data_IF_287755524063
#
_entry.id   IF_287755524063
#
_cell.length_a   1.000
_cell.length_b   1.000
_cell.length_c   1.000
_cell.angle_alpha   90.00
_cell.angle_beta   90.00
_cell.angle_gamma   90.00
#
_symmetry.space_group_name_H-M   'P 1'
#
loop_
_entity.id
_entity.type
_entity.pdbx_description
1 polymer ?
#
# COMPACT_ATOMS: atom_id res chain seq x y z
N UNK A 1 -30.07 5.02 12.05
CA UNK A 1 -29.29 4.19 12.59
C UNK A 1 -28.21 4.23 11.52
N UNK A 2 -26.98 3.11 12.16
CA UNK A 2 -25.90 2.84 11.34
C UNK A 2 -26.39 1.14 10.54
N UNK A 3 -25.62 1.05 9.14
CA UNK A 3 -26.16 -0.31 8.85
C UNK A 3 -25.71 -1.30 9.65
N UNK A 4 -24.47 -1.29 10.00
CA UNK A 4 -23.55 -2.07 10.76
C UNK A 4 -23.45 -1.14 11.90
N UNK A 5 -23.58 -1.46 13.44
CA UNK A 5 -23.48 -0.73 14.46
C UNK A 5 -24.18 -0.66 15.30
N UNK A 6 -24.11 0.79 15.82
CA UNK A 6 -24.75 1.52 16.88
C UNK A 6 -26.33 2.63 16.05
N UNK A 7 -27.42 1.80 17.18
CA UNK A 7 -28.95 2.88 16.60
C UNK A 7 -28.63 4.37 16.39
N UNK A 8 -29.18 4.81 16.39
CA UNK A 8 -29.92 6.45 16.36
C UNK A 8 -30.06 6.51 18.67
N UNK A 9 -29.50 7.18 18.74
CA UNK A 9 -30.23 7.71 19.93
C UNK A 9 -30.09 9.24 20.28
N UNK A 10 -31.64 9.47 21.12
CA UNK A 10 -32.28 10.75 21.15
C UNK A 10 -31.47 11.20 23.15
N UNK A 11 -30.61 11.40 23.16
CA UNK A 11 -30.04 12.40 24.32
C UNK A 11 -29.48 10.95 25.46
N UNK A 12 -29.73 10.35 24.98
CA UNK A 12 -29.29 8.97 26.02
C UNK A 12 -27.57 8.19 25.39
N UNK A 13 -26.83 7.82 26.16
CA UNK A 13 -25.16 7.33 25.84
C UNK A 13 -25.19 6.00 24.97
N UNK A 14 -25.10 5.70 23.85
CA UNK A 14 -24.75 4.18 23.86
C UNK A 14 -23.58 3.97 22.88
N UNK A 15 -22.87 3.15 23.18
CA UNK A 15 -21.50 2.81 22.58
C UNK A 15 -21.59 1.01 22.40
N UNK A 16 -20.82 0.81 20.96
CA UNK A 16 -20.47 -0.52 21.01
C UNK A 16 -19.31 -0.41 20.12
N UNK A 17 -19.09 -2.14 20.32
CA UNK A 17 -17.59 -2.41 19.24
C UNK A 17 -18.02 -3.43 18.30
N UNK A 18 -17.28 -2.91 17.05
CA UNK A 18 -18.26 -3.76 16.13
C UNK A 18 -16.11 -4.64 15.55
N UNK A 19 -16.33 -6.06 15.14
CA UNK A 19 -14.83 -6.43 14.97
C UNK A 19 -15.44 -7.25 13.56
N UNK A 20 -14.65 -7.04 12.51
CA UNK A 20 -14.29 -7.63 11.61
C UNK A 20 -13.29 -8.09 11.06
N UNK A 21 -13.23 -9.90 11.38
CA UNK A 21 -11.89 -10.61 11.31
C UNK A 21 -11.98 -10.95 9.99
N UNK A 22 -12.90 -11.35 9.03
CA UNK A 22 -12.83 -11.62 7.69
C UNK A 22 -14.59 -11.76 7.07
N UNK A 23 -14.11 -12.51 6.19
CA UNK A 23 -15.83 -12.60 5.30
C UNK A 23 -16.28 -11.83 4.29
N UNK A 24 -17.34 -11.57 3.57
CA UNK A 24 -17.94 -10.61 2.78
C UNK A 24 -19.08 -9.85 3.35
N UNK A 25 -19.07 -8.66 3.83
CA UNK A 25 -19.26 -7.24 4.31
C UNK A 25 -19.94 -6.69 3.61
N UNK A 26 -21.57 -6.21 3.19
CA UNK A 26 -22.01 -5.14 2.60
C UNK A 26 -22.57 -4.41 3.63
N UNK A 27 -22.62 -3.22 3.77
CA UNK A 27 -22.76 -2.43 4.63
C UNK A 27 -23.40 -0.86 4.24
N UNK A 28 -24.47 -0.51 4.48
CA UNK A 28 -25.73 0.65 3.91
C UNK A 28 -25.86 1.79 4.67
N UNK A 29 -26.22 2.81 5.03
CA UNK A 29 -26.89 3.79 5.64
C UNK A 29 -27.20 5.10 4.84
N UNK A 30 -28.35 5.39 4.98
CA UNK A 30 -28.83 6.47 4.76
C UNK A 30 -28.24 7.72 5.31
N UNK A 31 -28.26 7.81 6.93
CA UNK A 31 -28.14 9.07 7.80
C UNK A 31 -27.00 8.73 8.54
N UNK A 32 -27.25 7.13 9.33
CA UNK A 32 -25.98 6.98 10.00
C UNK A 32 -24.80 6.49 9.22
N UNK A 33 -23.64 5.79 9.98
CA UNK A 33 -22.28 5.32 9.06
C UNK A 33 -22.77 3.67 8.37
N UNK A 34 -22.26 3.58 7.34
CA UNK A 34 -22.48 2.53 6.77
C UNK A 34 -22.01 1.41 7.87
N UNK A 35 -20.81 1.20 8.34
CA UNK A 35 -19.83 0.53 9.79
C UNK A 35 -19.96 1.86 10.63
N UNK A 36 -20.37 1.34 11.48
CA UNK A 36 -20.10 2.79 13.20
C UNK A 36 -21.59 2.86 13.77
N UNK A 37 -21.36 4.25 14.07
CA UNK A 37 -22.47 4.74 14.80
C UNK A 37 -23.49 5.00 14.18
N UNK A 38 -24.60 5.48 14.46
CA UNK A 38 -26.07 5.87 13.99
C UNK A 38 -25.74 7.71 14.27
N UNK A 39 -27.10 7.93 14.24
CA UNK A 39 -27.00 9.44 14.23
C UNK A 39 -27.13 9.94 15.68
N UNK A 40 -26.45 10.60 16.67
CA UNK A 40 -26.49 11.69 17.56
C UNK A 40 -27.20 12.84 17.90
N UNK A 41 -28.23 13.11 18.66
CA UNK A 41 -29.34 14.21 18.24
C UNK A 41 -28.17 15.03 19.52
N UNK A 42 -27.43 15.18 20.48
CA UNK A 42 -27.09 15.68 21.66
C UNK A 42 -26.27 16.98 21.10
N UNK A 43 -27.29 18.33 21.17
CA UNK A 43 -25.89 19.61 21.28
C UNK A 43 -25.03 19.65 21.98
N UNK A 44 -24.25 18.54 22.97
CA UNK A 44 -23.59 18.91 23.81
C UNK A 44 -22.38 17.80 24.57
N UNK A 45 -22.91 17.14 23.86
CA UNK A 45 -21.60 16.08 24.52
C UNK A 45 -22.03 14.60 23.29
N UNK A 46 -21.23 14.49 22.64
CA UNK A 46 -21.61 12.63 21.71
C UNK A 46 -22.24 11.89 22.20
N UNK A 47 -23.64 11.28 22.17
CA UNK A 47 -24.26 10.60 22.68
C UNK A 47 -24.08 8.97 22.43
N UNK A 48 -23.37 8.86 20.96
CA UNK A 48 -23.07 7.86 20.86
C UNK A 48 -21.44 7.30 20.21
N UNK A 49 -20.82 6.38 20.69
CA UNK A 49 -19.65 6.19 20.16
C UNK A 49 -19.81 5.04 19.88
N UNK A 50 -18.68 4.39 18.71
CA UNK A 50 -18.58 3.62 18.30
C UNK A 50 -16.89 3.23 17.79
N UNK A 51 -16.55 2.06 18.18
CA UNK A 51 -15.26 1.12 18.21
C UNK A 51 -15.56 0.16 17.12
N UNK A 52 -14.69 0.54 15.64
CA UNK A 52 -14.72 -0.17 14.48
C UNK A 52 -13.35 -0.81 14.64
N UNK A 53 -13.17 -2.42 14.46
CA UNK A 53 -11.83 -2.74 14.56
C UNK A 53 -12.10 -3.55 12.90
N UNK A 54 -11.23 -3.59 11.52
CA UNK A 54 -11.24 -4.39 10.67
C UNK A 54 -9.98 -5.00 10.16
N UNK A 55 -10.01 -6.69 10.68
CA UNK A 55 -8.43 -7.41 10.58
C UNK A 55 -8.61 -8.11 9.37
N UNK A 56 -9.42 -8.30 8.52
CA UNK A 56 -9.81 -8.87 7.10
C UNK A 56 -11.05 -8.82 6.32
N UNK A 57 -11.40 -9.40 5.31
CA UNK A 57 -12.20 -9.57 4.47
C UNK A 57 -12.29 -8.79 3.63
N UNK A 58 -13.48 -8.94 2.56
CA UNK A 58 -14.21 -8.16 1.60
C UNK A 58 -15.07 -7.08 2.23
N UNK A 59 -15.04 -5.85 2.19
CA UNK A 59 -15.98 -4.94 2.70
C UNK A 59 -16.52 -3.87 1.77
N UNK A 60 -17.87 -3.68 1.55
CA UNK A 60 -18.48 -2.67 0.43
C UNK A 60 -19.51 -1.57 1.85
N UNK A 61 -18.85 -0.45 2.46
CA UNK A 61 -19.35 0.30 2.95
C UNK A 61 -20.15 1.36 2.17
N UNK A 62 -21.07 2.00 2.59
CA UNK A 62 -21.73 2.74 1.58
C UNK A 62 -22.88 3.64 2.76
N UNK A 63 -22.44 5.00 2.68
CA UNK A 63 -23.24 6.31 3.29
C UNK A 63 -23.65 7.84 2.95
N UNK A 64 -24.80 7.50 2.77
CA UNK A 64 -25.40 9.41 2.06
C UNK A 64 -25.03 10.50 2.71
N UNK A 65 -25.43 10.59 4.35
CA UNK A 65 -25.17 11.86 5.04
C UNK A 65 -23.86 11.53 6.17
N UNK A 66 -23.35 9.86 6.50
CA UNK A 66 -22.94 9.78 7.59
C UNK A 66 -21.32 8.87 7.06
N UNK A 67 -20.41 8.74 7.72
CA UNK A 67 -19.41 8.22 7.08
C UNK A 67 -19.42 6.87 6.45
N UNK A 68 -18.61 6.21 5.33
CA UNK A 68 -18.90 4.82 4.88
C UNK A 68 -18.79 3.79 6.11
N UNK A 69 -17.40 4.24 6.74
CA UNK A 69 -17.03 3.51 8.14
C UNK A 69 -16.49 4.82 8.95
N UNK A 70 -17.31 4.58 10.02
CA UNK A 70 -17.05 5.87 11.39
C UNK A 70 -18.23 5.94 11.87
N UNK A 71 -18.65 7.38 11.71
CA UNK A 71 -19.20 8.05 12.85
C UNK A 71 -20.59 8.57 11.32
N UNK A 72 -21.70 8.34 12.09
CA UNK A 72 -22.87 8.72 11.33
C UNK A 72 -22.97 10.51 11.85
N UNK A 73 -24.05 11.48 11.36
CA UNK A 73 -24.43 12.56 11.98
C UNK A 73 -24.07 13.01 13.69
N UNK A 74 -23.58 14.02 13.81
CA UNK A 74 -23.37 13.88 15.57
C UNK A 74 -23.04 13.19 16.23
N UNK A 75 -22.05 11.92 15.79
CA UNK A 75 -21.69 11.19 16.84
C UNK A 75 -19.76 10.78 16.95
N UNK A 76 -19.33 9.85 17.52
CA UNK A 76 -17.69 9.88 17.06
C UNK A 76 -17.68 8.40 17.23
N UNK A 77 -16.41 7.94 17.11
CA UNK A 77 -15.92 6.72 16.47
C UNK A 77 -14.18 6.98 16.52
N UNK A 78 -14.20 5.24 16.61
CA UNK A 78 -12.61 5.22 16.46
C UNK A 78 -12.89 3.95 15.79
N UNK A 79 -11.47 3.72 14.87
CA UNK A 79 -11.64 3.03 13.90
C UNK A 79 -9.94 2.66 13.53
N UNK A 80 -10.28 1.15 13.41
CA UNK A 80 -8.69 0.41 13.28
C UNK A 80 -8.99 -0.21 12.33
N UNK A 81 -7.78 -0.28 10.91
CA UNK A 81 -8.20 -1.07 10.33
C UNK A 81 -6.54 -1.68 9.83
N UNK A 82 -6.12 -2.56 10.19
CA UNK A 82 -5.24 -3.96 9.84
C UNK A 82 -4.86 -4.78 8.85
N UNK A 83 -6.50 -4.93 8.12
CA UNK A 83 -6.53 -5.88 6.86
C UNK A 83 -7.37 -5.67 6.18
N UNK A 84 -7.59 -6.84 5.35
CA UNK A 84 -9.05 -6.59 4.31
C UNK A 84 -8.78 -5.69 3.30
N UNK A 85 -9.86 -5.77 2.33
CA UNK A 85 -10.42 -4.95 1.26
C UNK A 85 -11.47 -4.45 1.45
N UNK A 86 -11.07 -3.03 1.72
CA UNK A 86 -12.03 -2.13 1.40
C UNK A 86 -12.99 -1.16 0.42
N UNK A 87 -13.71 -1.22 0.00
CA UNK A 87 -14.44 -0.29 -1.13
C UNK A 87 -15.45 0.02 -0.35
N UNK A 88 -15.47 1.22 -0.34
CA UNK A 88 -16.14 2.85 -0.31
C UNK A 88 -16.97 3.20 -1.40
N UNK A 89 -18.12 3.31 -1.23
CA UNK A 89 -19.07 3.43 -1.96
C UNK A 89 -19.96 5.13 -1.74
N UNK A 90 -19.70 6.14 -1.95
CA UNK A 90 -20.31 7.21 -1.84
C UNK A 90 -20.69 8.11 -2.71
N UNK A 91 -22.12 8.22 -3.05
CA UNK A 91 -22.04 9.62 -4.07
C UNK A 91 -22.02 10.79 -2.86
N UNK A 92 -21.04 11.93 -3.78
CA UNK A 92 -20.77 12.83 -2.84
C UNK A 92 -22.01 13.64 -3.66
N UNK A 93 -23.35 13.83 -3.40
CA UNK A 93 -24.09 14.94 -3.39
C UNK A 93 -23.60 16.26 -2.78
N UNK A 94 -22.60 17.01 -3.47
CA UNK A 94 -22.56 18.81 -4.30
C UNK A 94 -22.14 19.43 -2.51
N UNK A 95 -22.87 18.89 -1.68
CA UNK A 95 -22.70 20.04 -0.35
C UNK A 95 -22.40 19.39 0.96
N UNK A 96 -21.88 18.47 0.79
CA UNK A 96 -21.72 17.73 2.57
C UNK A 96 -20.13 17.27 2.21
N UNK A 97 -19.49 17.91 3.22
CA UNK A 97 -17.81 17.24 3.36
C UNK A 97 -18.11 16.09 4.46
N UNK A 98 -18.17 14.58 4.03
CA UNK A 98 -18.53 13.82 5.12
C UNK A 98 -17.45 13.05 4.97
N UNK A 99 -16.65 12.67 5.57
CA UNK A 99 -15.33 11.40 5.37
C UNK A 99 -15.81 10.52 4.76
N UNK A 100 -15.15 9.82 3.68
CA UNK A 100 -15.43 8.28 3.63
C UNK A 100 -14.95 7.44 4.75
N UNK A 101 -13.87 7.87 5.28
CA UNK A 101 -13.80 6.88 7.22
C UNK A 101 -13.24 7.88 7.74
N UNK A 102 -14.28 7.82 9.61
CA UNK A 102 -13.71 8.56 10.30
C UNK A 102 -15.35 9.21 10.77
N UNK A 103 -15.24 10.96 10.32
CA UNK A 103 -16.62 11.48 10.51
C UNK A 103 -17.55 12.01 9.65
N UNK A 104 -18.91 11.42 10.20
CA UNK A 104 -19.86 11.88 9.46
C UNK A 104 -20.06 13.72 9.51
N UNK A 105 -21.23 14.55 9.06
CA UNK A 105 -21.65 15.49 8.62
C UNK A 105 -21.95 16.05 10.68
N UNK A 106 -21.36 17.13 11.04
CA UNK A 106 -21.54 17.45 12.33
C UNK A 106 -21.25 18.82 12.40
N UNK A 107 -22.58 19.78 12.92
CA UNK A 107 -22.35 20.75 13.57
C UNK A 107 -22.09 20.96 14.69
N UNK A 108 -21.33 19.41 15.69
CA UNK A 108 -20.92 19.86 16.95
C UNK A 108 -19.52 20.05 16.84
N UNK A 109 -19.03 20.55 16.95
CA UNK A 109 -17.02 20.51 17.20
C UNK A 109 -16.85 19.82 18.49
N UNK A 110 -17.36 19.09 19.11
CA UNK A 110 -17.27 17.96 20.37
C UNK A 110 -17.48 16.61 20.00
N UNK A 111 -17.82 16.10 19.07
CA UNK A 111 -17.27 14.85 18.04
C UNK A 111 -16.16 14.87 17.81
N UNK A 112 -15.96 13.13 18.40
CA UNK A 112 -14.35 13.05 17.75
C UNK A 112 -14.52 11.47 17.30
N UNK A 113 -12.99 11.53 16.24
CA UNK A 113 -13.12 10.47 15.32
C UNK A 113 -11.64 10.23 15.00
N UNK A 114 -11.28 9.38 15.49
CA UNK A 114 -9.90 8.68 15.35
C UNK A 114 -9.96 7.42 14.32
N UNK A 115 -8.68 7.56 13.39
CA UNK A 115 -8.47 6.64 12.68
C UNK A 115 -6.93 6.10 12.26
N UNK A 116 -7.00 4.62 12.61
CA UNK A 116 -5.23 4.16 12.63
C UNK A 116 -5.52 2.97 11.34
N UNK A 117 -4.38 3.14 10.81
CA UNK A 117 -4.48 2.09 9.21
C UNK A 117 -3.50 1.57 9.70
N UNK A 118 -2.72 0.12 9.61
CA UNK A 118 -1.83 -0.61 9.69
C UNK A 118 -1.82 -1.12 8.36
N UNK A 119 -2.70 -1.50 8.07
CA UNK A 119 -3.05 -2.92 6.94
C UNK A 119 -4.36 -2.82 5.71
N UNK A 120 -3.95 -3.83 5.24
CA UNK A 120 -5.46 -3.41 4.37
C UNK A 120 -5.10 -2.84 3.06
N UNK A 121 -6.58 -2.79 2.24
CA UNK A 121 -6.34 -1.88 0.91
C UNK A 121 -7.56 -0.80 1.06
N UNK A 122 -7.01 0.46 1.03
CA UNK A 122 -8.68 0.89 0.73
C UNK A 122 -8.84 1.56 -0.54
N UNK A 123 -9.95 2.08 -1.68
CA UNK A 123 -10.12 1.95 -2.42
C UNK A 123 -11.63 2.68 -2.27
N UNK A 124 -11.29 3.49 -3.47
CA UNK A 124 -13.27 3.56 -3.86
C UNK A 124 -13.74 3.34 -5.30
N UNK A 125 -15.38 2.64 -4.72
CA UNK A 125 -15.41 1.38 -5.69
C UNK A 125 -15.77 2.26 -6.97
N UNK A 126 -16.15 3.76 -7.15
CA UNK A 126 -16.16 4.61 -8.04
C UNK A 126 -15.56 5.52 -7.83
N UNK A 127 -13.89 5.83 -8.24
CA UNK A 127 -13.24 7.20 -8.58
C UNK A 127 -14.06 7.91 -9.39
N UNK A 128 -14.62 8.89 -8.61
CA UNK A 128 -14.77 10.35 -9.43
C UNK A 128 -13.51 11.35 -9.78
N UNK A 129 -13.78 11.76 -10.70
CA UNK A 129 -12.40 12.62 -11.73
C UNK A 129 -12.33 13.96 -10.27
N UNK A 130 -12.71 14.25 -9.67
CA UNK A 130 -12.45 15.39 -8.25
C UNK A 130 -12.90 14.70 -6.62
N UNK A 131 -12.54 13.66 -6.93
CA UNK A 131 -12.51 12.46 -5.55
C UNK A 131 -11.37 11.46 -5.53
N UNK A 132 -10.21 11.94 -6.08
CA UNK A 132 -9.74 10.33 -6.99
C UNK A 132 -8.87 9.34 -5.80
N UNK A 133 -9.24 9.63 -4.11
CA UNK A 133 -9.05 8.94 -3.15
C UNK A 133 -9.72 9.33 -2.34
N UNK A 134 -9.94 8.21 -1.16
CA UNK A 134 -10.56 8.25 0.13
C UNK A 134 -10.48 9.71 1.05
N UNK A 135 -11.44 10.10 1.37
CA UNK A 135 -11.49 11.51 2.08
C UNK A 135 -11.44 10.47 3.81
N UNK A 136 -10.22 11.13 4.15
CA UNK A 136 -10.47 10.50 5.74
C UNK A 136 -9.99 11.44 6.71
N UNK A 137 -10.68 12.23 7.54
CA UNK A 137 -10.51 12.74 8.59
C UNK A 137 -11.56 12.49 9.95
N UNK A 138 -11.31 12.94 10.92
CA UNK A 138 -11.95 13.40 12.44
C UNK A 138 -11.91 14.72 12.59
N UNK A 139 -12.03 14.88 14.23
CA UNK A 139 -12.09 16.13 14.65
C UNK A 139 -11.17 15.64 15.94
N UNK A 140 -10.21 16.79 16.34
CA UNK A 140 -9.40 16.84 17.74
C UNK A 140 -9.30 17.73 18.60
N UNK A 141 -9.52 18.15 20.04
CA UNK A 141 -9.30 19.12 20.74
C UNK A 141 -7.61 19.14 20.69
N UNK A 142 -7.63 20.68 20.42
CA UNK A 142 -6.00 20.61 20.41
C UNK A 142 -5.78 22.51 21.45
N UNK A 143 -5.13 22.34 22.38
CA UNK A 143 -5.67 23.87 22.96
C UNK A 143 -6.83 24.15 23.30
N UNK A 144 -7.22 23.53 23.81
CA UNK A 144 -9.33 23.60 23.88
C UNK A 144 -9.70 24.07 22.59
N UNK A 145 -9.31 23.81 21.50
CA UNK A 145 -10.05 24.27 20.57
C UNK A 145 -10.54 22.90 19.44
N UNK A 146 -11.48 23.08 18.92
CA UNK A 146 -11.54 21.85 18.00
C UNK A 146 -11.23 22.12 16.85
N UNK A 147 -10.57 21.25 15.82
CA UNK A 147 -9.60 21.43 14.98
C UNK A 147 -9.97 20.10 14.10
N UNK A 148 -10.02 19.91 12.72
CA UNK A 148 -10.71 18.97 11.85
C UNK A 148 -8.86 18.33 11.61
N UNK A 149 -8.82 16.83 12.04
CA UNK A 149 -7.82 15.90 11.86
C UNK A 149 -7.94 15.53 10.82
N UNK A 150 -7.24 15.83 9.47
CA UNK A 150 -6.80 15.12 8.52
C UNK A 150 -5.59 14.33 8.77
N UNK A 151 -5.02 14.00 9.83
CA UNK A 151 -4.08 13.08 9.87
C UNK A 151 -4.82 11.64 10.45
N UNK A 152 -3.99 10.54 9.46
CA UNK A 152 -4.29 9.52 9.81
C UNK A 152 -2.66 9.03 10.58
N UNK A 153 -3.48 7.88 11.39
CA UNK A 153 -1.72 7.46 12.09
C UNK A 153 -1.33 5.92 11.71
N UNK A 154 -0.68 5.24 12.17
CA UNK A 154 -0.63 4.29 12.02
C UNK A 154 -0.37 3.55 13.58
N UNK A 155 -0.26 2.24 14.54
CA UNK A 155 -0.60 2.14 15.24
C UNK A 155 0.49 2.40 16.46
N UNK A 156 1.84 3.45 16.40
CA UNK A 156 2.86 3.98 17.05
C UNK A 156 2.20 5.11 16.88
N UNK A 157 1.08 5.95 16.25
CA UNK A 157 0.83 7.36 16.53
C UNK A 157 1.41 8.03 15.26
N UNK A 158 2.23 7.44 13.90
CA UNK A 158 3.41 8.28 13.25
C UNK A 158 2.16 8.77 11.84
N UNK A 159 2.08 9.50 11.30
CA UNK A 159 1.25 9.79 10.26
C UNK A 159 1.54 9.12 9.05
N UNK A 160 0.43 8.71 8.45
CA UNK A 160 0.42 7.94 7.03
C UNK A 160 -0.21 8.30 6.16
N UNK A 161 0.32 8.03 4.90
CA UNK A 161 -0.03 9.19 3.80
C UNK A 161 -0.40 8.15 2.83
N UNK A 162 -0.79 8.30 1.96
CA UNK A 162 -1.93 7.75 0.63
C UNK A 162 -0.30 7.18 -0.50
N UNK A 163 -0.64 5.79 -0.42
CA UNK A 163 0.45 5.37 -1.52
C UNK A 163 -0.09 4.38 -2.33
N UNK A 164 0.45 4.47 -3.53
CA UNK A 164 -0.02 3.69 -4.73
C UNK A 164 0.73 2.42 -5.44
N UNK A 165 0.63 1.19 -5.66
CA UNK A 165 0.87 0.24 -6.52
C UNK A 165 0.25 -0.70 -7.56
N UNK A 166 0.84 -0.15 -8.96
CA UNK A 166 0.32 -0.98 -10.08
C UNK A 166 1.16 -2.04 -10.12
N UNK A 167 0.03 -2.90 -9.84
CA UNK A 167 0.66 -4.28 -9.94
C UNK A 167 0.13 -5.91 -10.93
N UNK A 168 -0.09 -5.00 -11.93
CA UNK A 168 -0.59 -5.18 -13.55
C UNK A 168 0.56 -6.48 -13.90
N UNK A 169 -0.01 -7.97 -14.27
CA UNK A 169 0.95 -8.75 -14.53
C UNK A 169 1.54 -9.46 -13.23
N UNK A 170 1.55 -8.85 -12.38
CA UNK A 170 2.18 -10.10 -11.23
C UNK A 170 0.82 -10.73 -10.78
N UNK A 171 -0.43 -9.91 -10.66
CA UNK A 171 -1.82 -10.35 -10.13
C UNK A 171 -3.15 -10.03 -10.64
N UNK A 172 -3.42 -11.19 -11.24
CA UNK A 172 -4.65 -10.52 -12.23
C UNK A 172 -5.75 -9.46 -10.91
N UNK A 173 -6.62 -8.85 -11.85
CA UNK A 173 -7.60 -7.98 -11.36
C UNK A 173 -8.57 -8.38 -10.31
N UNK A 174 -8.50 -7.77 -9.11
CA UNK A 174 -9.39 -8.44 -7.95
C UNK A 174 -8.69 -9.53 -7.10
N UNK A 175 -7.59 -9.97 -7.59
CA UNK A 175 -6.85 -11.11 -6.88
C UNK A 175 -6.35 -10.88 -5.48
N UNK A 176 -6.31 -11.56 -4.94
CA UNK A 176 -5.51 -11.70 -3.39
C UNK A 176 -4.11 -12.10 -3.23
N UNK A 177 -3.71 -9.98 -3.07
CA UNK A 177 -2.21 -10.19 -2.70
C UNK A 177 -1.58 -11.21 -1.78
N UNK A 178 -0.72 -11.91 -2.30
CA UNK A 178 -0.22 -12.96 -1.06
C UNK A 178 1.18 -13.05 -0.51
N UNK A 179 1.90 -13.12 -1.33
CA UNK A 179 3.63 -12.56 -1.00
C UNK A 179 3.60 -11.29 -1.15
N UNK A 180 3.28 -10.31 0.07
CA UNK A 180 3.63 -9.13 -0.12
C UNK A 180 4.10 -8.89 1.07
N UNK A 181 5.31 -7.84 0.94
CA UNK A 181 5.96 -7.07 2.27
C UNK A 181 6.53 -5.87 1.91
N UNK A 182 6.94 -5.04 2.89
CA UNK A 182 7.31 -3.66 2.62
C UNK A 182 8.41 -3.76 4.00
N UNK A 183 9.84 -3.38 3.59
CA UNK A 183 10.66 -3.38 4.37
C UNK A 183 10.68 -2.22 5.35
N UNK A 184 11.08 -2.79 7.19
CA UNK A 184 10.99 -2.25 7.76
C UNK A 184 9.72 -1.43 8.45
N UNK A 185 8.39 -2.07 7.53
CA UNK A 185 7.01 -1.97 8.03
C UNK A 185 6.40 -3.14 8.85
N UNK A 186 5.44 -2.95 9.66
CA UNK A 186 4.39 -3.66 10.02
C UNK A 186 3.00 -3.46 9.08
N UNK A 187 3.50 -3.25 8.47
CA UNK A 187 1.79 -3.11 7.26
C UNK A 187 1.10 -4.33 6.90
N UNK A 188 -0.15 -4.57 7.47
CA UNK A 188 -0.66 -5.82 7.22
C UNK A 188 -1.48 -6.01 5.71
N UNK A 189 -1.03 -7.17 5.36
CA UNK A 189 -1.81 -7.57 3.63
C UNK A 189 -2.65 -8.72 3.74
N UNK A 190 -3.15 -9.08 4.83
CA UNK A 190 -4.02 -9.85 5.26
C UNK A 190 -5.31 -9.38 4.55
N UNK A 191 -6.03 -10.92 3.67
CA UNK A 191 -7.33 -10.47 2.86
C UNK A 191 -7.31 -9.37 1.96
N UNK A 192 -6.45 -8.74 1.02
CA UNK A 192 -5.63 -7.42 0.67
C UNK A 192 -5.91 -8.31 -0.81
N UNK A 193 -6.73 -7.31 -1.23
CA UNK A 193 -7.16 -7.77 -2.80
C UNK A 193 -6.27 -6.13 -3.75
N UNK A 194 -6.04 -6.44 -4.73
CA UNK A 194 -5.77 -5.50 -6.05
C UNK A 194 -7.61 -5.17 -6.31
N UNK A 195 -7.65 -3.97 -7.14
CA UNK A 195 -8.79 -3.43 -7.51
C UNK A 195 -8.91 -4.08 -9.24
N UNK A 196 -9.88 -3.49 -9.30
CA UNK A 196 -10.79 -3.83 -11.00
C UNK A 196 -9.79 -3.55 -12.15
N UNK A 197 -8.60 -2.46 -11.70
CA UNK A 197 -7.32 -2.21 -12.90
C UNK A 197 -5.64 -2.56 -12.11
N UNK A 198 -6.02 -3.81 -10.92
CA UNK A 198 -4.81 -4.73 -11.11
C UNK A 198 -3.59 -3.58 -9.94
N UNK A 199 -4.36 -2.11 -8.90
CA UNK A 199 -3.58 -1.70 -8.39
C UNK A 199 -4.07 -1.82 -6.66
N UNK A 200 -3.20 -1.30 -6.12
CA UNK A 200 -2.98 -1.46 -5.07
C UNK A 200 -3.18 -0.34 -4.06
N UNK A 201 -3.43 0.06 -2.93
CA UNK A 201 -3.85 0.75 -2.40
C UNK A 201 -3.33 0.99 -0.73
N UNK A 202 -2.14 2.00 -0.34
CA UNK A 202 -1.62 1.49 1.00
C UNK A 202 -2.02 2.97 1.93
N UNK A 203 -1.31 2.85 3.16
CA UNK A 203 -1.23 4.61 3.53
C UNK A 203 -0.23 3.75 4.31
N UNK A 204 1.28 4.66 3.81
CA UNK A 204 2.25 4.39 4.48
C UNK A 204 3.28 5.81 5.46
N UNK A 205 4.00 5.43 6.57
CA UNK A 205 4.32 6.79 6.93
C UNK A 205 5.56 7.54 5.85
N UNK A 206 6.23 8.35 6.36
CA UNK A 206 6.98 9.38 5.45
C UNK A 206 8.05 8.55 5.55
N UNK A 207 9.30 8.39 4.26
CA UNK A 207 10.19 7.93 4.08
C UNK A 207 10.90 8.43 2.64
N UNK A 208 11.82 8.64 2.63
CA UNK A 208 12.61 8.85 1.38
C UNK A 208 13.19 7.36 0.16
N UNK A 209 13.01 6.47 1.22
CA UNK A 209 12.83 5.45 0.40
C UNK A 209 12.28 4.17 1.13
N UNK A 210 11.09 3.75 0.01
CA UNK A 210 10.21 2.67 0.75
C UNK A 210 10.62 1.65 -0.18
N UNK A 211 11.13 0.54 0.04
CA UNK A 211 10.92 -1.02 -0.63
C UNK A 211 9.84 -2.41 -0.48
N UNK A 212 9.67 -2.62 -1.10
CA UNK A 212 8.28 -3.22 -0.97
C UNK A 212 8.33 -4.48 -2.24
N UNK A 213 8.17 -5.76 -1.61
CA UNK A 213 7.72 -6.93 -2.55
C UNK A 213 6.48 -7.31 -2.65
N UNK A 214 6.26 -7.97 -3.99
CA UNK A 214 4.58 -8.02 -4.12
C UNK A 214 5.11 -9.04 -5.38
N UNK A 215 4.38 -10.70 -5.19
CA UNK A 215 5.00 -11.53 -5.11
C UNK A 215 6.01 -11.64 -6.29
N UNK A 216 7.17 -11.41 -5.39
CA UNK A 216 8.15 -11.51 -4.96
C UNK A 216 9.25 -10.58 -6.87
N UNK A 217 8.13 -9.85 -7.20
CA UNK A 217 8.71 -8.26 -7.48
C UNK A 217 8.77 -7.45 -7.11
N UNK A 218 10.06 -5.94 -7.32
CA UNK A 218 10.58 -5.54 -5.91
C UNK A 218 9.91 -4.04 -6.53
N UNK A 219 9.50 -3.50 -5.72
CA UNK A 219 8.97 -2.08 -5.94
C UNK A 219 9.54 -0.86 -5.06
N UNK A 220 9.66 0.33 -5.50
CA UNK A 220 10.43 1.60 -4.64
C UNK A 220 9.66 2.39 -4.64
N UNK A 221 10.03 3.40 -3.66
CA UNK A 221 9.48 4.62 -4.00
C UNK A 221 9.73 5.56 -2.91
N UNK A 222 9.16 7.02 -2.97
CA UNK A 222 9.43 7.93 -1.68
C UNK A 222 7.84 8.32 -1.21
N UNK A 223 7.98 8.14 -0.08
CA UNK A 223 6.45 8.86 0.73
C UNK A 223 6.44 9.56 1.62
N UNK A 224 6.18 10.52 0.71
CA UNK A 224 5.81 12.45 1.00
C UNK A 224 4.98 12.92 1.58
N UNK A 225 4.57 13.92 3.00
CA UNK A 225 4.09 14.15 3.60
C UNK A 225 3.07 15.42 3.04
N UNK A 226 2.01 15.15 2.72
CA UNK A 226 1.18 15.88 2.25
C UNK A 226 0.84 15.84 0.87
N UNK A 227 1.71 15.17 0.02
CA UNK A 227 1.36 14.70 -1.18
C UNK A 227 0.18 14.21 -1.45
N UNK A 228 -0.79 14.11 -2.83
CA UNK A 228 -1.76 13.60 -2.68
C UNK A 228 -1.87 12.51 -3.03
N UNK A 229 -0.85 11.60 -3.80
CA UNK A 229 -1.01 10.30 -4.04
C UNK A 229 1.03 10.07 -4.26
N UNK A 230 0.98 9.24 -3.62
CA UNK A 230 2.51 8.74 -3.84
C UNK A 230 2.65 7.14 -4.51
N UNK A 231 3.48 6.90 -4.86
CA UNK A 231 3.71 5.95 -5.99
C UNK A 231 4.68 5.24 -5.26
N UNK A 232 4.67 3.86 -6.03
CA UNK A 232 6.34 2.60 -5.35
C UNK A 232 6.01 2.46 -7.19
N UNK A 233 7.03 2.42 -7.44
CA UNK A 233 7.72 2.20 -8.70
C UNK A 233 7.91 1.29 -9.28
N UNK A 234 7.51 0.18 -9.90
CA UNK A 234 8.25 -1.20 -9.78
C UNK A 234 9.51 -1.53 -10.87
N UNK A 235 10.29 -1.90 -9.93
CA UNK A 235 11.84 -2.54 -10.36
C UNK A 235 11.33 -2.55 -11.90
N UNK A 236 12.04 -2.59 -12.87
CA UNK A 236 11.97 -2.96 -14.34
C UNK A 236 13.43 -4.10 -14.29
N UNK A 237 14.10 -4.05 -13.33
CA UNK A 237 15.18 -5.43 -13.09
C UNK A 237 15.32 -6.12 -12.05
N UNK A 238 15.46 -7.67 -11.77
CA UNK A 238 16.07 -7.86 -11.35
C UNK A 238 17.33 -8.88 -10.69
N UNK A 239 18.37 -9.30 -10.21
CA UNK A 239 19.53 -9.91 -10.41
C UNK A 239 19.60 -11.54 -9.55
N UNK A 240 19.16 -12.48 -10.33
CA UNK A 240 18.99 -13.88 -9.36
C UNK A 240 20.85 -14.19 -9.49
N UNK A 241 21.48 -13.91 -8.23
CA UNK A 241 22.86 -14.02 -8.18
C UNK A 241 23.45 -15.29 -8.41
N UNK A 242 22.45 -16.18 -7.85
CA UNK A 242 22.60 -17.67 -8.28
C UNK A 242 22.62 -18.45 -9.19
N UNK A 243 22.16 -18.25 -10.00
CA UNK A 243 21.80 -18.34 -11.37
C UNK A 243 22.00 -17.29 -12.66
N UNK A 244 23.22 -16.51 -11.96
CA UNK A 244 24.06 -15.40 -13.06
C UNK A 244 23.09 -14.76 -14.21
N UNK A 245 21.60 -14.76 -13.18
CA UNK A 245 20.36 -13.74 -14.92
C UNK A 245 20.13 -12.57 -14.45
N UNK A 246 19.86 -11.39 -15.58
CA UNK A 246 19.36 -10.98 -15.32
C UNK A 246 17.78 -11.00 -15.85
N UNK A 247 16.59 -10.31 -14.78
CA UNK A 247 15.08 -10.83 -15.01
C UNK A 247 15.13 -9.34 -15.61
N UNK A 248 14.42 -9.40 -16.43
CA UNK A 248 13.24 -8.79 -17.11
C UNK A 248 11.80 -8.23 -16.47
N UNK A 249 11.72 -7.39 -14.91
CA UNK A 249 10.30 -7.60 -14.48
C UNK A 249 9.39 -6.33 -15.01
N UNK A 250 9.66 -5.75 -15.65
CA UNK A 250 8.79 -5.05 -16.60
C UNK A 250 8.08 -5.32 -17.58
N UNK A 251 6.61 -5.28 -18.17
CA UNK A 251 5.68 -5.40 -18.89
C UNK A 251 6.27 -5.05 -19.99
N UNK A 252 7.29 -4.71 -20.47
CA UNK A 252 7.61 -4.33 -21.89
C UNK A 252 9.49 -4.50 -22.17
N UNK A 253 9.20 -5.07 -23.25
CA UNK A 253 11.13 -5.31 -23.93
C UNK A 253 11.97 -4.37 -23.18
N UNK A 254 12.94 -4.97 -22.54
CA UNK A 254 14.10 -4.21 -22.32
C UNK A 254 15.36 -4.64 -23.19
N UNK A 255 16.39 -3.84 -23.23
CA UNK A 255 17.65 -4.28 -23.53
C UNK A 255 18.74 -3.53 -23.25
N UNK A 256 19.90 -4.52 -22.37
CA UNK A 256 21.04 -4.06 -21.81
C UNK A 256 22.52 -3.94 -22.53
N UNK A 257 23.45 -3.76 -22.29
CA UNK A 257 24.47 -3.34 -22.55
C UNK A 257 25.86 -3.02 -21.53
N UNK A 258 26.92 -3.35 -21.66
CA UNK A 258 28.33 -2.95 -21.00
C UNK A 258 28.23 -1.88 -21.12
N UNK A 259 27.97 -0.58 -21.65
CA UNK A 259 28.39 0.34 -22.14
C UNK A 259 26.75 1.64 -22.32
N UNK A 260 26.75 2.41 -21.91
CA UNK A 260 25.92 3.65 -22.24
C UNK A 260 25.46 4.07 -23.67
N UNK A 261 26.82 3.79 -24.57
CA UNK A 261 27.20 4.06 -26.06
C UNK A 261 27.15 3.04 -26.76
N UNK A 262 26.76 1.91 -25.99
CA UNK A 262 27.08 0.86 -27.10
C UNK A 262 26.12 0.76 -28.31
N UNK A 263 27.07 0.68 -29.27
CA UNK A 263 26.31 0.12 -30.52
C UNK A 263 25.39 -1.08 -30.68
N UNK A 264 25.24 -1.50 -29.94
CA UNK A 264 24.61 -2.99 -29.52
C UNK A 264 24.19 -3.48 -28.59
N UNK A 265 22.60 -3.44 -28.00
CA UNK A 265 22.20 -3.49 -26.98
C UNK A 265 21.50 -5.40 -27.27
N UNK A 266 21.36 -5.96 -26.14
CA UNK A 266 20.73 -6.93 -26.27
C UNK A 266 19.18 -6.95 -25.72
N UNK A 267 18.46 -7.47 -26.23
CA UNK A 267 17.23 -7.47 -25.83
C UNK A 267 16.98 -8.83 -24.82
N UNK A 268 16.07 -8.33 -23.90
CA UNK A 268 15.37 -8.86 -23.05
C UNK A 268 13.50 -9.01 -23.11
N UNK A 269 13.09 -9.73 -23.29
CA UNK A 269 11.60 -10.05 -23.34
C UNK A 269 10.94 -9.56 -22.03
N UNK A 270 9.62 -9.34 -22.12
CA UNK A 270 8.88 -9.03 -20.89
C UNK A 270 9.11 -10.09 -19.80
N UNK A 271 8.90 -10.25 -18.89
CA UNK A 271 9.14 -11.61 -18.27
C UNK A 271 10.32 -12.47 -18.13
N UNK A 272 11.69 -11.86 -19.23
CA UNK A 272 12.12 -12.94 -19.79
C UNK A 272 13.87 -12.74 -18.80
N UNK A 273 14.45 -13.30 -18.99
CA UNK A 273 15.96 -13.08 -18.33
C UNK A 273 17.04 -13.19 -19.43
N UNK A 274 18.72 -13.13 -19.16
CA UNK A 274 19.32 -12.72 -20.03
C UNK A 274 20.37 -13.57 -18.92
N UNK A 275 21.42 -14.53 -19.16
CA UNK A 275 22.62 -14.59 -18.75
C UNK A 275 23.64 -14.06 -18.62
N UNK A 276 24.30 -13.79 -17.34
CA UNK A 276 25.60 -12.56 -17.13
C UNK A 276 26.92 -13.61 -17.08
N UNK A 277 26.84 -15.00 -16.99
CA UNK A 277 27.69 -15.80 -17.17
C UNK A 277 29.37 -15.29 -18.28
N UNK A 278 28.85 -14.88 -19.30
CA UNK A 278 29.68 -14.44 -19.99
C UNK A 278 30.50 -13.30 -19.73
N UNK A 279 29.64 -12.32 -19.56
CA UNK A 279 29.87 -10.87 -18.82
C UNK A 279 31.27 -11.19 -17.86
N UNK A 280 30.84 -12.01 -16.60
CA UNK A 280 31.07 -12.26 -15.39
C UNK A 280 32.76 -12.79 -15.53
N UNK A 281 32.38 -14.15 -16.58
CA UNK A 281 33.90 -14.78 -17.05
C UNK A 281 34.42 -14.06 -17.55
N UNK A 282 34.53 -13.20 -18.04
CA UNK A 282 35.54 -12.07 -18.94
C UNK A 282 35.94 -10.59 -18.19
N UNK A 283 35.57 -10.60 -16.92
CA UNK A 283 35.93 -9.56 -15.55
C UNK A 283 37.48 -9.88 -15.38
N UNK A 284 38.54 -8.51 -15.18
CA UNK A 284 39.39 -8.75 -14.61
C UNK A 284 39.33 -9.63 -13.39
N UNK A 285 40.55 -10.27 -12.73
CA UNK A 285 40.39 -10.84 -11.23
C UNK A 285 40.09 -10.08 -10.49
N UNK A 286 40.67 -8.92 -10.72
CA UNK A 286 40.29 -7.98 -9.38
C UNK A 286 39.38 -6.73 -9.55
N UNK A 287 38.13 -7.25 -10.55
CA UNK A 287 37.10 -6.19 -10.77
C UNK A 287 36.36 -6.24 -9.47
N UNK A 288 35.85 -5.33 -8.83
CA UNK A 288 34.74 -5.32 -7.72
C UNK A 288 33.31 -5.16 -7.90
N UNK A 289 33.13 -4.75 -9.18
CA UNK A 289 31.87 -4.48 -9.73
C UNK A 289 31.90 -4.41 -10.96
N UNK A 290 30.81 -5.05 -11.96
CA UNK A 290 30.14 -4.40 -13.50
C UNK A 290 29.02 -3.30 -13.35
N UNK A 291 29.09 -2.56 -14.14
CA UNK A 291 27.93 -1.46 -14.23
C UNK A 291 27.65 -2.27 -15.69
N UNK A 292 26.42 -2.87 -16.10
CA UNK A 292 25.32 -2.63 -17.08
C UNK A 292 24.69 -1.72 -17.21
N UNK A 293 24.32 -1.08 -18.45
CA UNK A 293 23.35 -0.23 -18.73
C UNK A 293 21.98 -0.95 -19.48
N UNK A 294 20.82 -0.62 -18.82
CA UNK A 294 19.49 -1.03 -19.09
C UNK A 294 18.70 -0.19 -19.32
N UNK A 295 17.65 0.07 -20.65
CA UNK A 295 16.72 0.55 -21.28
C UNK A 295 15.45 -0.33 -21.90
N UNK A 296 14.73 1.12 -22.21
CA UNK A 296 13.53 0.56 -22.70
C UNK A 296 13.75 0.01 -23.74
N UNK A 297 13.47 -1.26 -24.48
CA UNK A 297 14.06 -1.61 -25.90
C UNK A 297 13.23 -0.29 -26.91
N UNK A 298 13.82 -0.10 -28.17
CA UNK A 298 13.08 0.34 -29.10
C UNK A 298 12.09 0.30 -29.81
N UNK A 299 11.24 1.03 -29.85
CA UNK A 299 9.98 0.57 -30.62
C UNK A 299 9.86 1.68 -31.82
N UNK A 300 10.48 0.96 -33.16
CA UNK A 300 11.00 2.08 -34.08
C UNK A 300 12.65 3.11 -33.86
N UNK A 301 12.43 4.07 -33.79
CA UNK A 301 13.45 4.67 -33.77
C UNK A 301 13.83 5.39 -32.48
N UNK A 302 13.18 5.11 -31.53
CA UNK A 302 13.35 6.08 -29.99
C UNK A 302 13.43 4.52 -29.17
N UNK A 303 14.75 4.63 -28.22
CA UNK A 303 15.14 3.76 -27.33
C UNK A 303 14.63 4.47 -26.24
N UNK A 304 14.61 3.74 -24.96
CA UNK A 304 14.04 4.12 -23.55
C UNK A 304 15.61 5.31 -23.11
N UNK A 305 15.66 6.43 -22.26
CA UNK A 305 16.61 6.50 -21.33
C UNK A 305 17.26 5.32 -20.92
N UNK A 306 19.01 4.81 -20.65
CA UNK A 306 19.53 4.21 -20.21
C UNK A 306 19.94 4.37 -18.36
N UNK A 307 18.99 3.07 -17.36
CA UNK A 307 19.45 3.47 -16.24
C UNK A 307 20.84 2.56 -16.26
N UNK A 308 21.61 2.73 -15.24
CA UNK A 308 22.81 2.28 -14.71
C UNK A 308 22.78 1.03 -13.84
N UNK A 309 22.98 -0.18 -13.76
CA UNK A 309 22.89 -1.09 -12.83
C UNK A 309 24.35 -1.89 -12.50
N UNK A 310 24.69 -1.40 -11.28
CA UNK A 310 25.65 -2.37 -10.21
C UNK A 310 25.92 -3.43 -9.50
N UNK A 311 26.69 -4.62 -10.27
CA UNK A 311 26.51 -6.00 -10.40
C UNK A 311 27.58 -6.26 -9.94
N UNK A 312 27.76 -6.79 -8.37
CA UNK A 312 29.29 -7.15 -7.23
C UNK A 312 29.53 -8.17 -8.24
N UNK A 313 30.77 -8.35 -8.76
CA UNK A 313 31.92 -9.47 -9.05
C UNK A 313 31.63 -10.77 -8.72
N UNK A 314 31.67 -12.06 -8.84
CA UNK A 314 31.67 -13.24 -8.37
C UNK A 314 33.11 -12.99 -7.51
N UNK A 315 32.76 -13.77 -6.11
CA UNK A 315 33.79 -14.09 -5.18
C UNK A 315 34.80 -14.59 -5.87
N UNK A 316 36.00 -14.45 -5.13
CA UNK A 316 37.44 -15.31 -5.78
C UNK A 316 37.12 -16.66 -5.53
N UNK A 317 37.62 -17.84 -6.38
CA UNK A 317 37.35 -18.99 -6.12
C UNK A 317 38.31 -19.34 -4.96
N UNK A 318 37.84 -20.19 -3.96
CA UNK A 318 38.49 -20.74 -2.95
C UNK A 318 39.19 -21.31 -2.99
N UNK A 319 40.46 -20.90 -2.52
CA UNK A 319 41.40 -21.85 -2.64
C UNK A 319 41.80 -23.49 -2.76
N UNK A 320 42.58 -23.74 -3.56
CA UNK A 320 42.54 -25.57 -4.03
C UNK A 320 42.96 -25.93 -2.69
N UNK A 321 42.23 -26.67 -2.01
CA UNK A 321 42.65 -27.32 -1.02
C UNK A 321 43.66 -28.23 -1.39
N UNK A 322 44.69 -27.70 -0.27
CA UNK A 322 46.15 -28.61 -0.86
C UNK A 322 46.61 -29.95 -0.29
N UNK A 323 45.67 -29.82 1.28
CA UNK A 323 46.04 -31.04 1.85
C UNK A 323 44.70 -31.21 3.00
N UNK A 324 44.30 -32.46 2.96
CA UNK A 324 43.49 -32.70 3.91
C UNK A 324 44.23 -33.90 4.96
N UNK A 325 44.20 -33.15 6.30
CA UNK A 325 44.95 -34.42 7.53
C UNK A 325 43.42 -34.64 7.95
N UNK A 326 43.59 -36.00 8.18
CA UNK A 326 41.93 -36.65 8.98
C UNK A 326 42.61 -36.93 10.41
N UNK A 327 42.07 -36.51 11.45
CA UNK A 327 42.29 -36.97 12.73
C UNK A 327 41.23 -38.22 13.01
N UNK A 328 41.21 -38.21 14.48
CA UNK A 328 40.19 -39.58 14.55
C UNK A 328 38.94 -38.95 14.42
N UNK A 329 38.75 -37.59 15.10
CA UNK A 329 37.17 -37.28 14.79
C UNK A 329 37.25 -35.88 14.38
N UNK A 330 37.50 -35.21 13.20
CA UNK A 330 37.44 -34.67 12.28
C UNK A 330 38.63 -34.43 11.11
N UNK A 331 38.28 -33.62 10.35
CA UNK A 331 38.91 -32.98 9.24
C UNK A 331 39.62 -32.04 9.20
N UNK A 332 40.82 -32.10 8.84
CA UNK A 332 41.29 -30.55 9.25
C UNK A 332 41.64 -30.18 7.95
#
# INVERSE_FOLDING_TARGET
GAGIGTGSANGQKRTGKIVIEGGTVNASSENGAGIGSGIGYARSKPAITAEIEIHGGMITAYSEQGACIGSGLDSSSKVLIDGGTICLDKKTTGYRKVAHIGMGESSNTQVQTDVTITGGTICLKEADRYIPRPIIYGWEQVDKTWQKNNTIKDGNGTPVYYTTADLTGIYDNNTLVGDASIEESSYGFKDVRTDSSGKLYMYLPASEAVKASFGGVEFTGKVEAGKDENVLEREQTSIDYQREVLKNTALYELEYAESENSATWTKIRAGGEASLTKILDNQPENAREITLYVRKAAAGSTAGEAAAITIPVRPAKPDKITKITKTSNSIK
#
